data_IF_183056052083
#
_entry.id   IF_183056052083
#
_cell.length_a   1.000
_cell.length_b   1.000
_cell.length_c   1.000
_cell.angle_alpha   90.00
_cell.angle_beta   90.00
_cell.angle_gamma   90.00
#
_symmetry.space_group_name_H-M   'P 1'
#
loop_
_entity.id
_entity.type
_entity.pdbx_description
1 polymer ?
#
# COMPACT_ATOMS: atom_id res chain seq x y z
N UNK A 1 3.57 -1.99 -5.68
CA UNK A 1 3.54 -2.31 -7.46
C UNK A 1 1.98 -2.98 -7.61
N UNK A 2 1.63 -2.16 -8.78
CA UNK A 2 0.50 -2.82 -9.70
C UNK A 2 0.83 -4.02 -10.41
N UNK A 3 -0.59 -5.09 -9.91
CA UNK A 3 -0.21 -6.54 -11.05
C UNK A 3 0.34 -7.75 -10.51
N UNK A 4 0.86 -7.17 -8.93
CA UNK A 4 1.84 -8.14 -8.17
C UNK A 4 0.45 -9.49 -8.26
N UNK A 5 -1.10 -9.41 -7.69
CA UNK A 5 -2.04 -10.48 -7.18
C UNK A 5 -1.75 -11.32 -8.92
N UNK A 6 -2.19 -10.44 -10.33
CA UNK A 6 -2.25 -11.41 -11.41
C UNK A 6 -0.77 -12.22 -11.60
N UNK A 7 0.10 -11.81 -11.67
CA UNK A 7 1.53 -12.17 -11.15
C UNK A 7 1.62 -13.62 -10.56
N UNK A 8 1.18 -13.67 -8.97
CA UNK A 8 1.15 -14.60 -8.09
C UNK A 8 -0.13 -15.56 -8.59
N UNK A 9 -1.11 -15.19 -9.32
CA UNK A 9 -2.26 -16.26 -9.87
C UNK A 9 -1.34 -17.27 -11.31
N UNK A 10 -1.58 -15.73 -11.99
CA UNK A 10 -0.80 -16.55 -12.99
C UNK A 10 0.84 -17.61 -12.74
N UNK A 11 1.85 -17.33 -11.79
CA UNK A 11 2.06 -17.95 -11.64
C UNK A 11 1.79 -19.39 -10.71
N UNK A 12 1.08 -19.44 -10.32
CA UNK A 12 0.09 -20.72 -9.45
C UNK A 12 -0.19 -21.41 -10.99
N UNK A 13 -0.68 -20.49 -11.54
CA UNK A 13 -1.98 -21.64 -12.96
C UNK A 13 -0.50 -21.88 -13.80
N UNK A 14 0.47 -21.59 -13.87
CA UNK A 14 1.58 -22.47 -15.02
C UNK A 14 2.46 -22.99 -14.15
N UNK A 15 2.52 -23.44 -13.01
CA UNK A 15 2.57 -24.65 -12.08
C UNK A 15 2.15 -25.68 -12.30
N UNK A 16 1.09 -25.43 -12.34
CA UNK A 16 -0.56 -26.93 -12.27
C UNK A 16 -0.83 -27.08 -14.04
N UNK A 17 -0.55 -25.92 -14.59
CA UNK A 17 -0.12 -26.46 -16.15
C UNK A 17 0.95 -27.59 -16.09
N UNK A 18 2.24 -26.80 -16.32
CA UNK A 18 3.26 -27.34 -16.40
C UNK A 18 4.26 -27.95 -15.45
N UNK A 19 4.28 -28.85 -14.97
CA UNK A 19 4.47 -28.66 -13.28
C UNK A 19 5.94 -29.48 -13.62
N UNK A 20 6.88 -30.26 -14.76
CA UNK A 20 7.62 -31.05 -15.31
C UNK A 20 8.59 -29.61 -15.77
N UNK A 21 8.11 -28.83 -16.20
CA UNK A 21 8.64 -27.00 -16.26
C UNK A 21 9.30 -27.04 -15.38
N UNK A 22 8.24 -26.78 -14.30
CA UNK A 22 8.96 -26.38 -13.24
C UNK A 22 10.24 -26.51 -12.13
N UNK A 23 10.11 -28.24 -12.54
CA UNK A 23 10.60 -29.30 -11.60
C UNK A 23 12.58 -29.16 -12.36
N UNK A 24 12.34 -29.17 -13.76
CA UNK A 24 13.93 -29.31 -14.56
C UNK A 24 14.14 -27.75 -14.49
N UNK A 25 13.94 -26.40 -14.61
CA UNK A 25 14.22 -25.45 -14.13
C UNK A 25 14.73 -24.61 -12.86
N UNK A 26 15.38 -23.91 -12.43
CA UNK A 26 15.57 -23.16 -11.82
C UNK A 26 14.81 -21.68 -11.45
N UNK A 27 13.41 -21.88 -11.18
CA UNK A 27 12.22 -21.00 -11.37
C UNK A 27 12.59 -19.99 -9.70
N UNK A 28 12.84 -19.07 -9.48
CA UNK A 28 12.41 -18.25 -8.75
C UNK A 28 11.20 -17.84 -7.73
N UNK A 29 10.91 -18.08 -6.46
CA UNK A 29 9.86 -17.79 -5.61
C UNK A 29 8.83 -16.65 -6.03
N UNK A 30 7.78 -16.35 -6.63
CA UNK A 30 7.40 -14.97 -6.25
C UNK A 30 6.11 -14.58 -5.31
N UNK A 31 5.22 -16.47 -4.73
CA UNK A 31 4.30 -16.22 -3.98
C UNK A 31 4.93 -15.68 -2.55
N UNK A 32 6.17 -15.60 -1.85
CA UNK A 32 6.79 -14.73 -0.61
C UNK A 32 6.19 -13.23 -0.72
N UNK A 33 6.11 -12.68 -1.91
CA UNK A 33 6.06 -11.35 -1.99
C UNK A 33 4.73 -10.73 -0.77
N UNK A 34 3.86 -10.98 -0.07
CA UNK A 34 2.79 -10.73 0.61
C UNK A 34 3.17 -10.70 1.73
N UNK A 35 4.06 -11.79 2.29
CA UNK A 35 5.26 -11.69 3.41
C UNK A 35 6.04 -10.94 3.62
N UNK A 36 6.94 -10.44 2.69
CA UNK A 36 7.42 -9.89 2.61
C UNK A 36 7.08 -8.10 2.39
N UNK A 37 6.14 -8.07 1.67
CA UNK A 37 5.14 -6.31 1.98
C UNK A 37 5.01 -6.74 3.50
N UNK A 38 4.52 -7.44 4.03
CA UNK A 38 3.94 -7.25 5.40
C UNK A 38 5.32 -7.17 6.21
N UNK A 39 5.95 -7.92 6.33
CA UNK A 39 7.66 -7.61 6.89
C UNK A 39 8.17 -5.98 6.72
N UNK A 40 7.98 -5.33 5.49
CA UNK A 40 8.59 -4.05 5.47
C UNK A 40 7.69 -3.35 6.09
N UNK A 41 6.38 -3.49 5.98
CA UNK A 41 5.13 -2.78 6.38
C UNK A 41 5.00 -2.67 7.84
N UNK A 42 5.57 -3.79 8.50
CA UNK A 42 5.85 -3.99 10.07
C UNK A 42 7.18 -2.78 10.27
N UNK A 43 8.07 -2.90 9.55
CA UNK A 43 9.81 -2.36 10.18
C UNK A 43 9.09 -0.88 9.94
N UNK A 44 8.04 0.02 9.53
CA UNK A 44 7.91 1.35 9.25
C UNK A 44 6.99 1.99 10.04
N UNK A 45 7.26 1.09 11.70
CA UNK A 45 6.68 1.22 12.83
C UNK A 45 6.53 3.24 13.03
N UNK A 46 5.39 3.56 13.54
CA UNK A 46 5.61 5.19 14.01
C UNK A 46 6.01 5.58 15.64
N UNK A 47 6.08 6.33 15.89
CA UNK A 47 7.13 6.94 16.57
C UNK A 47 5.85 6.08 17.97
N UNK A 48 4.79 6.59 17.99
CA UNK A 48 3.36 6.04 19.21
C UNK A 48 2.86 5.11 18.95
N UNK A 49 3.47 3.64 18.67
CA UNK A 49 2.83 2.66 18.00
C UNK A 49 2.43 1.52 18.97
N UNK A 50 1.41 1.11 19.41
CA UNK A 50 0.94 0.24 20.70
C UNK A 50 2.21 -1.12 19.94
N UNK A 51 1.85 -2.21 21.39
CA UNK A 51 2.49 -3.23 20.97
C UNK A 51 1.85 -4.32 20.35
N UNK A 52 0.75 -4.05 20.03
CA UNK A 52 0.23 -4.62 18.48
C UNK A 52 -0.21 -3.78 17.33
N UNK A 53 0.63 -4.00 16.44
CA UNK A 53 0.73 -3.15 15.23
C UNK A 53 -0.13 -3.58 14.56
N UNK A 54 -0.92 -2.18 14.43
CA UNK A 54 -2.17 -2.66 13.68
C UNK A 54 -2.22 -2.04 12.18
N UNK A 55 -1.83 -2.72 11.24
CA UNK A 55 -2.51 -2.99 9.55
C UNK A 55 -3.47 -2.68 9.39
N UNK A 56 -3.42 -1.83 8.08
CA UNK A 56 -4.59 -1.89 7.33
C UNK A 56 -4.40 -1.23 6.04
N UNK A 57 -4.96 -1.73 5.02
CA UNK A 57 -5.33 -1.11 3.55
C UNK A 57 -6.05 -0.61 3.19
N UNK A 58 -5.66 0.93 2.62
CA UNK A 58 -6.74 1.85 2.25
C UNK A 58 -7.29 1.56 1.29
N UNK A 59 -8.31 1.62 0.75
CA UNK A 59 -8.25 1.17 -0.55
C UNK A 59 -10.01 2.83 -0.97
N UNK A 60 -10.04 2.99 -2.06
CA UNK A 60 -11.31 3.67 -2.37
C UNK A 60 -12.24 2.69 -2.80
N UNK A 61 -12.31 1.21 -2.77
CA UNK A 61 -13.47 0.34 -2.90
C UNK A 61 -13.75 -0.10 -3.78
N UNK A 62 -15.00 -0.64 -4.15
CA UNK A 62 -15.38 -1.39 -4.53
C UNK A 62 -15.26 -1.18 -6.19
N UNK A 63 -15.65 0.24 -6.79
CA UNK A 63 -15.37 0.65 -7.64
C UNK A 63 -14.40 1.17 -8.58
N UNK A 64 -13.16 0.75 -7.79
CA UNK A 64 -11.61 0.96 -8.21
C UNK A 64 -11.50 -0.44 -9.03
N UNK A 65 -10.78 0.33 -10.26
CA UNK A 65 -10.19 -1.08 -11.23
C UNK A 65 -9.00 -2.05 -10.39
N UNK A 66 -8.41 -1.96 -9.65
CA UNK A 66 -7.30 -2.51 -8.52
C UNK A 66 -8.46 -3.04 -7.72
N UNK A 67 -9.25 -2.62 -7.18
CA UNK A 67 -9.90 -3.42 -6.12
C UNK A 67 -9.64 -5.05 -6.01
N UNK A 68 -9.81 -5.54 -6.98
CA UNK A 68 -9.59 -6.77 -6.77
C UNK A 68 -7.82 -7.42 -5.82
N UNK A 69 -6.79 -6.79 -6.48
CA UNK A 69 -5.21 -6.67 -6.10
C UNK A 69 -5.36 -6.39 -4.83
N UNK A 70 -6.51 -5.27 -4.27
CA UNK A 70 -6.20 -4.50 -2.79
C UNK A 70 -7.04 -5.68 -1.66
N UNK A 71 -8.22 -6.05 -2.17
CA UNK A 71 -8.46 -7.37 -1.37
C UNK A 71 -7.62 -8.29 -1.56
N UNK A 72 -7.09 -9.33 -2.68
CA UNK A 72 -5.96 -10.13 -2.99
C UNK A 72 -4.47 -9.93 -1.54
N UNK A 73 -4.58 -9.15 -1.50
CA UNK A 73 -2.68 -8.39 -0.87
C UNK A 73 -3.61 -8.39 0.54
N UNK A 74 -4.64 -7.94 0.66
CA UNK A 74 -5.27 -7.91 2.53
C UNK A 74 -5.43 -9.31 2.64
N UNK A 75 -6.17 -10.10 2.30
CA UNK A 75 -6.17 -11.74 2.38
C UNK A 75 -4.86 -12.15 2.98
N UNK A 76 -4.09 -12.31 1.68
CA UNK A 76 -2.66 -12.47 1.64
C UNK A 76 -1.72 -12.47 2.72
N UNK A 77 -2.20 -11.10 2.93
CA UNK A 77 -0.89 -10.27 4.39
C UNK A 77 -1.98 -10.81 5.83
N UNK A 78 -3.14 -11.27 5.96
CA UNK A 78 -4.31 -11.29 6.89
C UNK A 78 -4.14 -10.14 7.91
N UNK A 79 -4.20 -8.85 6.79
CA UNK A 79 -4.47 -7.65 7.25
C UNK A 79 -5.86 -7.25 6.99
N UNK A 80 -6.65 -6.01 7.78
CA UNK A 80 -7.61 -5.73 7.45
C UNK A 80 -8.10 -4.83 5.84
N UNK A 81 -8.86 -5.09 4.94
CA UNK A 81 -9.11 -4.40 4.11
C UNK A 81 -10.36 -3.23 4.42
N UNK A 82 -10.54 -1.87 4.06
CA UNK A 82 -10.75 -0.49 4.94
C UNK A 82 -11.12 0.24 3.93
N UNK A 83 -11.89 0.96 3.99
CA UNK A 83 -12.46 2.44 2.99
C UNK A 83 -12.19 3.59 3.94
N UNK A 84 -12.03 4.56 3.81
CA UNK A 84 -12.14 5.78 4.36
C UNK A 84 -13.29 6.27 5.30
N UNK A 85 -14.67 5.65 4.65
CA UNK A 85 -15.37 5.51 6.07
C UNK A 85 -15.75 4.64 7.01
N UNK A 86 -14.35 3.53 7.08
CA UNK A 86 -13.90 3.10 8.22
C UNK A 86 -12.96 3.55 8.94
N UNK A 87 -12.93 4.86 8.94
CA UNK A 87 -11.37 5.17 9.24
C UNK A 87 -11.75 6.54 10.11
N UNK A 88 -11.28 6.73 11.34
CA UNK A 88 -11.77 7.96 11.55
C UNK A 88 -10.56 8.89 12.87
N UNK A 89 -10.09 9.84 13.12
CA UNK A 89 -8.90 10.55 13.66
C UNK A 89 -9.79 11.10 14.85
N UNK A 90 -9.36 10.75 16.01
CA UNK A 90 -9.59 10.97 17.55
C UNK A 90 -8.79 11.89 18.18
N UNK A 91 -8.68 12.48 18.44
CA UNK A 91 -7.72 13.46 19.36
C UNK A 91 -6.10 12.73 18.92
N UNK A 92 -6.31 13.37 17.46
CA UNK A 92 -5.20 13.23 16.71
C UNK A 92 -4.38 11.70 16.64
N UNK A 93 -5.41 10.64 17.00
CA UNK A 93 -5.13 8.91 16.64
C UNK A 93 -5.93 8.67 15.37
N UNK A 94 -5.71 7.82 15.03
CA UNK A 94 -6.61 7.70 13.79
C UNK A 94 -6.86 5.62 14.33
N UNK A 95 -8.17 5.74 14.09
CA UNK A 95 -9.10 4.03 14.81
C UNK A 95 -9.49 3.85 13.26
N UNK A 96 -9.95 2.59 13.12
CA UNK A 96 -10.51 1.50 12.55
C UNK A 96 -11.73 1.35 13.80
N UNK A 97 -13.10 1.72 12.75
CA UNK A 97 -14.38 0.91 12.77
C UNK A 97 -14.80 -0.51 13.20
N UNK A 98 -14.74 -1.01 13.91
CA UNK A 98 -15.09 -2.72 14.17
C UNK A 98 -16.41 -3.24 15.24
N UNK A 99 -17.36 -4.26 14.92
CA UNK A 99 -18.67 -4.32 15.49
C UNK A 99 -17.57 -4.92 16.63
N UNK A 100 -16.27 -4.67 17.56
CA UNK A 100 -16.80 -4.84 18.96
C UNK A 100 -15.92 -3.39 19.24
N UNK A 101 -16.13 -2.21 18.33
CA UNK A 101 -15.37 -0.94 18.87
C UNK A 101 -14.55 0.03 18.05
N UNK A 102 -13.57 0.25 18.60
CA UNK A 102 -12.52 1.30 17.89
C UNK A 102 -11.33 0.41 18.32
N UNK A 103 -10.70 0.30 16.80
CA UNK A 103 -9.05 -0.59 16.99
C UNK A 103 -8.48 0.92 16.78
N UNK A 104 -7.14 0.87 17.24
CA UNK A 104 -5.90 1.84 16.82
C UNK A 104 -5.86 1.29 15.70
N UNK A 105 -5.12 2.19 14.56
CA UNK A 105 -4.32 1.81 13.55
C UNK A 105 -2.96 2.24 13.81
N UNK A 106 -2.32 1.80 13.26
CA UNK A 106 -0.73 2.08 13.75
C UNK A 106 0.36 2.38 12.09
N UNK A 107 -0.10 1.53 11.21
CA UNK A 107 0.35 1.88 9.40
C UNK A 107 -0.78 1.21 8.89
N UNK A 108 -1.17 2.13 7.53
CA UNK A 108 -1.89 2.32 6.45
C UNK A 108 -1.06 2.07 5.31
N UNK A 109 -1.11 1.12 4.61
CA UNK A 109 -0.80 0.75 3.53
C UNK A 109 -1.82 1.47 2.69
N UNK A 110 -1.45 2.54 2.07
CA UNK A 110 -2.55 3.39 1.19
C UNK A 110 -2.67 2.69 -0.63
N UNK A 111 -3.92 2.61 -1.26
CA UNK A 111 -4.16 2.51 -2.54
C UNK A 111 -4.89 3.42 -3.17
N UNK A 112 -4.56 4.91 -2.46
CA UNK A 112 -5.35 5.85 -2.88
C UNK A 112 -4.69 6.77 -3.09
N UNK A 113 -4.97 7.74 -4.01
CA UNK A 113 -3.86 8.95 -4.59
C UNK A 113 -3.56 10.01 -3.38
N UNK A 114 -2.62 10.89 -3.42
CA UNK A 114 -2.23 11.60 -2.60
C UNK A 114 -3.19 12.92 -2.23
N UNK A 115 -3.76 13.31 -3.53
CA UNK A 115 -5.08 14.29 -2.98
C UNK A 115 -5.88 14.19 -2.17
N UNK A 116 -6.67 12.33 -2.42
CA UNK A 116 -7.76 12.12 -1.73
C UNK A 116 -7.69 11.76 -0.62
N UNK A 117 -6.11 11.32 0.03
CA UNK A 117 -5.81 10.96 1.48
C UNK A 117 -6.95 11.70 2.72
N UNK A 118 -6.60 12.96 2.52
CA UNK A 118 -7.34 14.10 3.55
C UNK A 118 -8.11 15.22 3.39
N UNK A 119 -9.40 14.96 3.12
CA UNK A 119 -10.17 15.87 2.55
C UNK A 119 -9.67 17.76 3.75
N UNK A 120 -9.62 17.58 4.63
CA UNK A 120 -8.97 19.00 5.08
C UNK A 120 -7.76 18.99 5.18
N UNK A 121 -6.70 18.70 4.29
CA UNK A 121 -5.10 18.96 4.06
C UNK A 121 -5.18 18.87 2.64
N UNK A 122 -6.03 18.20 1.89
CA UNK A 122 -5.82 18.17 0.60
C UNK A 122 -7.01 18.89 -0.11
N UNK A 123 -7.87 17.24 -1.15
CA UNK A 123 -8.78 18.04 -1.82
C UNK A 123 -10.23 17.69 -0.85
N UNK A 124 -10.57 18.87 -0.71
CA UNK A 124 -12.03 19.17 0.25
C UNK A 124 -13.46 18.13 -0.16
N UNK A 125 -13.00 17.87 -1.36
CA UNK A 125 -14.29 16.77 -2.57
C UNK A 125 -14.20 16.03 -2.28
N UNK A 126 -12.87 14.91 -1.26
CA UNK A 126 -12.96 13.64 -1.23
C UNK A 126 -13.40 13.56 -0.62
N UNK A 127 -14.34 12.12 -1.09
CA UNK A 127 -15.37 11.28 -0.12
C UNK A 127 -14.82 10.01 -0.15
N UNK A 128 -13.07 9.62 -0.25
CA UNK A 128 -12.67 8.43 -0.15
C UNK A 128 -11.67 8.27 0.72
N UNK A 129 -10.82 9.55 1.65
CA UNK A 129 -9.87 9.59 2.31
C UNK A 129 -10.77 9.68 3.68
N UNK A 130 -9.58 10.22 4.51
CA UNK A 130 -9.86 9.95 6.11
C UNK A 130 -9.81 11.40 6.33
N UNK A 131 -10.59 12.59 6.92
CA UNK A 131 -10.34 13.48 7.70
C UNK A 131 -9.24 13.40 8.79
N UNK A 132 -8.48 14.55 8.56
CA UNK A 132 -7.52 14.74 9.79
C UNK A 132 -6.12 13.68 9.65
N UNK A 133 -6.29 12.68 8.94
CA UNK A 133 -5.45 11.44 8.85
C UNK A 133 -3.76 11.95 8.50
N UNK A 134 -3.77 12.87 8.28
CA UNK A 134 -2.37 13.49 7.61
C UNK A 134 -2.04 14.23 8.52
N UNK A 135 -2.46 14.64 9.72
CA UNK A 135 -2.25 15.64 11.16
C UNK A 135 -1.66 14.41 12.08
N UNK A 136 -2.09 13.46 11.97
CA UNK A 136 -2.25 11.73 13.20
C UNK A 136 -0.87 11.85 12.15
N UNK A 137 -0.45 11.78 11.00
CA UNK A 137 0.87 11.07 10.32
C UNK A 137 2.04 12.19 10.75
N UNK A 138 1.65 13.29 10.24
CA UNK A 138 2.88 14.09 11.09
C UNK A 138 3.09 13.75 12.44
N UNK A 139 2.36 13.75 13.30
CA UNK A 139 2.41 13.82 15.06
C UNK A 139 2.57 12.48 15.24
N UNK A 140 3.27 11.74 14.17
CA UNK A 140 3.61 9.97 14.43
C UNK A 140 2.64 9.17 15.35
N UNK A 141 1.84 9.15 15.27
CA UNK A 141 0.53 8.24 15.45
C UNK A 141 0.39 7.62 14.36
N UNK A 142 0.20 7.50 13.57
CA UNK A 142 -0.19 6.29 12.26
C UNK A 142 0.83 6.75 11.10
N UNK A 143 1.69 5.97 10.55
CA UNK A 143 2.72 5.66 9.19
C UNK A 143 1.61 5.62 7.94
N UNK A 144 1.91 6.00 6.77
CA UNK A 144 1.14 5.98 5.61
C UNK A 144 2.42 5.40 4.87
N UNK A 145 2.30 4.45 4.47
CA UNK A 145 2.94 3.78 3.18
C UNK A 145 2.14 3.61 1.91
N UNK A 146 2.36 3.56 0.79
CA UNK A 146 3.54 4.91 0.36
C UNK A 146 3.69 6.13 0.80
N UNK A 147 4.77 6.88 0.88
CA UNK A 147 4.17 8.05 1.78
C UNK A 147 3.93 9.18 0.96
N UNK A 148 2.57 9.78 1.46
CA UNK A 148 2.72 11.01 0.51
C UNK A 148 3.23 12.33 0.22
N UNK A 149 3.01 12.14 -0.81
CA UNK A 149 4.16 13.05 -1.68
C UNK A 149 4.78 12.31 -2.71
N UNK A 150 4.50 10.87 -2.84
CA UNK A 150 5.32 10.24 -3.42
C UNK A 150 4.85 9.46 -4.96
N UNK A 151 3.82 10.23 -5.09
CA UNK A 151 3.06 9.89 -5.84
C UNK A 151 3.97 10.78 -7.60
N UNK A 152 5.07 12.04 -6.99
CA UNK A 152 5.59 12.26 -8.30
C UNK A 152 6.67 11.31 -8.98
N UNK A 153 7.20 10.21 -7.69
CA UNK A 153 7.66 8.81 -8.56
C UNK A 153 6.92 8.44 -9.57
N UNK A 154 5.68 7.93 -9.61
CA UNK A 154 4.67 7.40 -10.59
C UNK A 154 4.57 7.45 -11.63
N UNK A 155 4.87 9.04 -11.95
CA UNK A 155 4.69 9.69 -13.15
C UNK A 155 5.96 9.57 -14.44
N UNK A 156 5.44 9.14 -15.29
CA UNK A 156 6.30 8.57 -16.60
C UNK A 156 7.44 9.50 -17.11
N UNK A 157 7.32 10.85 -16.57
CA UNK A 157 7.74 11.95 -17.61
C UNK A 157 9.32 12.17 -16.35
N UNK A 158 9.39 11.97 -15.06
CA UNK A 158 10.39 11.43 -14.61
C UNK A 158 11.52 10.25 -15.50
N UNK A 159 10.79 9.02 -15.49
CA UNK A 159 11.54 8.40 -16.12
C UNK A 159 12.59 8.39 -17.55
N UNK A 160 11.96 10.01 -18.42
CA UNK A 160 12.51 10.06 -18.88
C UNK A 160 13.39 10.81 -18.75
N UNK A 161 13.24 11.96 -17.88
CA UNK A 161 14.83 12.63 -17.49
C UNK A 161 15.71 11.99 -16.87
N UNK A 162 15.39 11.22 -16.03
CA UNK A 162 16.07 10.68 -15.07
C UNK A 162 16.85 9.84 -16.26
N UNK A 163 16.04 9.12 -16.98
CA UNK A 163 17.11 7.98 -17.79
C UNK A 163 18.01 9.14 -18.96
N UNK A 164 17.67 9.96 -19.46
CA UNK A 164 18.46 11.02 -20.12
C UNK A 164 19.61 11.57 -19.56
N UNK A 165 19.23 11.87 -18.42
CA UNK A 165 20.71 12.27 -17.28
C UNK A 165 21.52 11.23 -17.03
N UNK A 166 20.76 10.16 -16.10
CA UNK A 166 21.92 8.72 -16.35
C UNK A 166 22.99 8.33 -17.32
N UNK A 167 22.33 8.43 -18.90
CA UNK A 167 23.43 7.99 -19.86
C UNK A 167 24.36 9.32 -20.45
N UNK A 168 23.62 10.90 -19.85
CA UNK A 168 24.88 11.90 -20.16
C UNK A 168 25.85 11.96 -19.42
N UNK A 169 25.62 11.38 -18.44
CA UNK A 169 26.63 11.02 -17.54
C UNK A 169 27.67 9.55 -17.99
N UNK A 170 27.19 8.52 -18.60
CA UNK A 170 28.07 7.31 -19.17
C UNK A 170 29.05 7.63 -20.21
N UNK A 171 27.96 8.61 -21.11
CA UNK A 171 28.96 8.94 -22.37
C UNK A 171 30.26 10.24 -21.80
N UNK A 172 30.92 11.08 -20.68
CA UNK A 172 31.30 11.11 -20.19
C UNK A 172 32.70 10.62 -20.08
N UNK A 173 32.86 9.50 -20.22
CA UNK A 173 33.92 8.34 -20.16
C UNK A 173 34.43 7.77 -20.93
#
# INVERSE_FOLDING_TARGET
PSGVSYMIENREIMMRMFPELFQSLKIEPVENYPEILLNTLKSLTPKNCSKKRNIVILTPGPLNSAYYEHSFLADMMGVELVQGSDLYVDQGITYMKTTRGREKVDIIYRRIDDNFIDPITFDRNSCIGVPGVFDSYKSGNVNICSAPGSGIADDKAIYTVSYTHLRAHETCL
#
